data_IF_677018189918
#
_entry.id   IF_677018189918
#
_cell.length_a   1.000
_cell.length_b   1.000
_cell.length_c   1.000
_cell.angle_alpha   90.00
_cell.angle_beta   90.00
_cell.angle_gamma   90.00
#
_symmetry.space_group_name_H-M   'P 1'
#
loop_
_entity.id
_entity.type
_entity.pdbx_description
1 polymer ?
#
# COMPACT_ATOMS: atom_id res chain seq x y z
N UNK A 1 7.65 -12.37 14.45
CA UNK A 1 6.36 -12.19 13.67
C UNK A 1 6.51 -11.41 12.73
N UNK A 2 6.20 -11.69 11.23
CA UNK A 2 5.63 -10.56 10.40
C UNK A 2 4.48 -9.71 10.55
N UNK A 3 4.49 -8.11 11.17
CA UNK A 3 2.95 -7.85 11.55
C UNK A 3 2.35 -7.57 10.57
N UNK A 4 1.16 -8.16 10.16
CA UNK A 4 0.15 -8.03 9.42
C UNK A 4 -0.08 -6.47 9.10
N UNK A 5 -0.10 -6.47 7.69
CA UNK A 5 -0.53 -4.48 7.58
C UNK A 5 -1.75 -4.81 6.66
N UNK A 6 -2.34 -3.57 6.77
CA UNK A 6 -3.66 -3.57 5.83
C UNK A 6 -3.57 -2.86 4.61
N UNK A 7 -3.47 -3.84 3.08
CA UNK A 7 -3.68 -2.94 1.72
C UNK A 7 -4.95 -2.37 1.57
N UNK A 8 -6.14 -2.66 2.11
CA UNK A 8 -7.31 -1.65 1.67
C UNK A 8 -8.04 -2.34 2.36
N UNK A 9 -9.34 -1.09 2.84
CA UNK A 9 -10.34 -1.76 3.47
C UNK A 9 -11.14 -2.18 2.31
N UNK A 10 -11.96 -3.41 1.93
CA UNK A 10 -13.00 -3.24 1.23
C UNK A 10 -14.23 -3.19 1.08
N UNK A 11 -14.69 -3.14 2.37
CA UNK A 11 -16.05 -3.43 2.36
C UNK A 11 -16.52 -2.69 4.19
N UNK A 12 -17.09 -2.86 4.52
CA UNK A 12 -17.63 -2.53 6.25
C UNK A 12 -19.15 -3.27 5.85
N UNK A 13 -19.85 -3.72 7.02
CA UNK A 13 -20.83 -4.59 8.11
C UNK A 13 -21.07 -3.81 8.97
N UNK A 14 -22.45 -4.13 9.42
CA UNK A 14 -22.33 -3.95 11.00
C UNK A 14 -22.71 -5.48 11.65
N UNK A 15 -22.08 -5.64 12.70
CA UNK A 15 -22.59 -7.35 13.04
C UNK A 15 -24.04 -7.46 13.64
N UNK A 16 -24.65 -8.74 14.07
CA UNK A 16 -25.81 -8.47 14.99
C UNK A 16 -25.66 -7.94 16.39
N UNK A 17 -24.78 -7.43 17.17
CA UNK A 17 -24.56 -6.65 18.27
C UNK A 17 -24.82 -5.16 17.93
N UNK A 18 -23.96 -4.72 16.45
CA UNK A 18 -24.03 -3.34 16.46
C UNK A 18 -22.90 -3.06 15.88
N UNK A 19 -21.65 -4.06 16.09
CA UNK A 19 -19.97 -3.05 15.72
C UNK A 19 -20.15 -2.98 14.59
N UNK A 20 -19.46 -2.08 14.21
CA UNK A 20 -19.01 -2.18 12.98
C UNK A 20 -17.29 -2.61 12.61
N UNK A 21 -17.66 -3.71 11.27
CA UNK A 21 -16.25 -4.65 10.82
C UNK A 21 -16.46 -4.40 9.63
N UNK A 22 -14.95 -4.39 9.38
CA UNK A 22 -14.28 -4.39 8.10
C UNK A 22 -13.65 -5.26 7.33
N UNK A 23 -14.43 -5.71 6.27
CA UNK A 23 -13.56 -6.55 5.17
C UNK A 23 -11.55 -5.97 4.32
N UNK A 24 -11.24 -6.47 5.13
CA UNK A 24 -9.78 -5.98 5.02
C UNK A 24 -8.84 -6.95 3.99
N UNK A 25 -8.48 -6.15 3.14
CA UNK A 25 -7.12 -6.90 2.05
C UNK A 25 -5.89 -6.35 2.97
N UNK A 26 -5.10 -7.59 3.25
CA UNK A 26 -3.42 -7.76 3.63
C UNK A 26 -2.97 -7.91 2.80
N UNK A 27 -1.65 -7.15 3.18
CA UNK A 27 -0.18 -6.78 2.52
C UNK A 27 0.39 -8.48 1.99
N UNK A 28 0.52 -8.64 0.61
CA UNK A 28 1.55 -9.84 0.58
C UNK A 28 0.56 -11.23 0.62
N UNK A 29 -0.92 -10.90 0.76
CA UNK A 29 -1.87 -12.07 1.41
C UNK A 29 -2.58 -12.08 -0.43
N UNK A 30 -2.89 -13.31 -0.44
CA UNK A 30 -4.10 -13.32 -1.42
C UNK A 30 -5.05 -12.87 -1.75
N UNK A 31 -6.66 -12.69 -1.82
CA UNK A 31 -7.80 -12.59 -1.65
C UNK A 31 -8.60 -13.38 -0.82
N UNK A 32 -8.06 -14.73 -0.92
CA UNK A 32 -8.54 -16.15 0.34
C UNK A 32 -8.50 -15.78 1.79
N UNK A 33 -7.11 -15.29 1.41
CA UNK A 33 -6.55 -14.97 3.09
C UNK A 33 -7.41 -13.38 3.93
N UNK A 34 -8.39 -13.00 2.91
CA UNK A 34 -8.71 -11.37 3.84
C UNK A 34 -9.41 -11.97 4.90
N UNK A 35 -9.82 -10.89 5.83
CA UNK A 35 -10.54 -11.36 7.49
C UNK A 35 -11.48 -9.83 7.51
N UNK A 36 -12.23 -10.40 8.59
CA UNK A 36 -13.18 -9.23 9.01
C UNK A 36 -12.35 -8.76 10.44
N UNK A 37 -12.13 -7.54 10.22
CA UNK A 37 -11.35 -6.72 11.44
C UNK A 37 -12.46 -5.96 12.46
N UNK A 38 -12.48 -5.66 13.48
CA UNK A 38 -13.43 -5.14 14.20
C UNK A 38 -12.73 -3.49 14.28
N UNK A 39 -13.74 -2.64 14.47
CA UNK A 39 -13.82 -1.33 13.88
C UNK A 39 -12.52 -0.88 14.95
N UNK A 40 -12.61 -1.22 16.46
CA UNK A 40 -11.86 -0.83 17.28
C UNK A 40 -10.11 -0.98 16.84
N UNK A 41 -10.17 -2.65 16.61
CA UNK A 41 -8.66 -2.60 16.58
C UNK A 41 -8.40 -1.88 15.35
N UNK A 42 -9.11 -1.48 13.92
CA UNK A 42 -8.79 -1.36 12.64
C UNK A 42 -8.44 0.16 13.11
N UNK A 43 -9.36 1.00 13.90
CA UNK A 43 -8.51 2.91 14.03
C UNK A 43 -7.84 2.68 15.15
N UNK A 44 -7.57 1.80 16.08
CA UNK A 44 -6.25 1.92 16.90
C UNK A 44 -4.77 1.61 15.97
N UNK A 45 -4.76 0.48 15.35
CA UNK A 45 -3.82 -0.15 15.07
C UNK A 45 -3.41 0.37 13.67
N UNK A 46 -4.80 1.15 12.61
CA UNK A 46 -4.49 1.84 11.30
C UNK A 46 -5.53 2.43 10.76
N UNK A 47 -5.05 3.35 11.83
CA UNK A 47 -6.31 4.62 11.53
C UNK A 47 -6.24 5.34 10.16
N UNK A 48 -5.61 5.05 9.40
CA UNK A 48 -5.01 6.13 7.97
C UNK A 48 -5.91 5.21 7.11
N UNK A 49 -5.74 3.58 7.40
CA UNK A 49 -6.62 2.96 6.12
C UNK A 49 -8.24 2.80 6.39
N UNK A 50 -8.41 3.47 7.73
CA UNK A 50 -10.23 3.18 7.94
C UNK A 50 -10.13 4.50 7.39
N UNK A 51 -9.89 6.02 7.86
CA UNK A 51 -9.47 7.57 7.16
C UNK A 51 -9.69 7.51 5.56
N UNK A 52 -8.87 6.70 5.33
CA UNK A 52 -8.97 6.65 3.55
C UNK A 52 -10.21 5.96 3.17
N UNK A 53 -10.57 4.63 3.62
CA UNK A 53 -12.02 3.69 3.04
C UNK A 53 -13.40 5.03 3.58
N UNK A 54 -12.98 5.78 4.76
CA UNK A 54 -14.04 6.69 4.67
C UNK A 54 -14.17 7.85 4.20
N UNK A 55 -13.45 8.35 4.04
CA UNK A 55 -13.36 9.57 2.86
C UNK A 55 -13.98 9.29 1.20
N UNK A 56 -13.22 7.98 1.30
CA UNK A 56 -13.74 7.37 -0.44
C UNK A 56 -15.54 7.41 0.21
N UNK A 57 -16.06 6.96 1.04
CA UNK A 57 -17.77 6.82 1.57
C UNK A 57 -18.39 8.43 1.06
N UNK A 58 -17.75 9.30 1.77
CA UNK A 58 -18.43 10.96 1.87
C UNK A 58 -18.37 11.42 0.32
N UNK A 59 -17.71 11.52 -0.35
CA UNK A 59 -17.40 11.63 -1.72
C UNK A 59 -18.34 11.25 -2.72
N UNK A 60 -19.56 10.47 -2.44
CA UNK A 60 -20.93 10.81 -2.87
C UNK A 60 -20.57 10.37 -4.68
N UNK A 61 -20.69 9.01 -4.89
CA UNK A 61 -20.60 8.58 -5.95
C UNK A 61 -20.25 6.64 -6.63
N UNK A 62 -21.73 6.15 -6.36
CA UNK A 62 -21.54 4.82 -6.49
C UNK A 62 -21.46 4.72 -8.21
N UNK A 63 -20.16 5.67 -8.91
CA UNK A 63 -19.84 5.62 -10.36
C UNK A 63 -18.60 5.66 -10.39
N UNK A 64 -17.86 5.34 -9.61
CA UNK A 64 -16.50 5.05 -9.88
C UNK A 64 -15.95 3.81 -10.41
N UNK A 65 -16.17 2.97 -11.81
CA UNK A 65 -15.84 2.26 -12.33
C UNK A 65 -14.72 1.43 -10.77
N UNK A 66 -14.83 0.44 -10.60
CA UNK A 66 -14.20 -0.61 -9.48
C UNK A 66 -12.71 -0.28 -9.94
N UNK A 67 -11.84 0.27 -8.91
CA UNK A 67 -10.22 0.38 -9.26
C UNK A 67 -10.13 -1.05 -10.13
N UNK A 68 -9.73 -0.67 -11.64
CA UNK A 68 -9.56 -2.26 -12.68
C UNK A 68 -8.87 -3.21 -11.73
N UNK A 69 -9.09 -3.73 -11.18
CA UNK A 69 -8.21 -4.60 -10.38
C UNK A 69 -7.46 -5.62 -11.63
N UNK A 70 -6.42 -4.89 -11.99
CA UNK A 70 -5.58 -5.62 -13.29
C UNK A 70 -5.22 -6.45 -12.89
N UNK A 71 -5.08 -7.70 -13.59
CA UNK A 71 -4.72 -9.03 -13.71
C UNK A 71 -3.63 -8.82 -12.95
N UNK A 72 -2.95 -9.54 -11.66
CA UNK A 72 -1.16 -10.26 -11.80
C UNK A 72 -0.75 -10.06 -12.86
N UNK A 73 -1.15 -10.84 -13.62
CA UNK A 73 -0.61 -11.17 -15.29
C UNK A 73 -0.37 -10.31 -16.34
N UNK A 74 -1.30 -8.84 -16.07
CA UNK A 74 -1.19 -7.51 -16.80
C UNK A 74 -0.11 -6.75 -16.16
N UNK A 75 -0.25 -6.96 -14.86
CA UNK A 75 0.81 -6.10 -14.04
C UNK A 75 2.26 -6.45 -13.94
N UNK A 76 2.59 -7.52 -13.96
CA UNK A 76 3.75 -8.42 -14.18
C UNK A 76 4.42 -8.24 -15.69
N UNK A 77 3.27 -8.20 -16.37
CA UNK A 77 3.97 -7.90 -18.26
C UNK A 77 4.37 -6.50 -18.21
N UNK A 78 3.63 -5.58 -17.24
CA UNK A 78 4.20 -3.82 -17.58
C UNK A 78 5.11 -3.86 -16.92
N UNK A 79 5.21 -4.84 -15.63
CA UNK A 79 6.56 -4.31 -14.66
C UNK A 79 7.76 -4.74 -15.67
N UNK A 80 8.03 -5.83 -15.81
CA UNK A 80 9.04 -6.57 -17.18
C UNK A 80 9.18 -6.03 -18.17
N UNK A 81 7.87 -5.00 -18.77
CA UNK A 81 8.34 -4.72 -20.36
C UNK A 81 9.03 -2.84 -19.93
N UNK A 82 8.60 -2.23 -19.04
CA UNK A 82 9.03 -1.30 -18.17
C UNK A 82 10.72 -1.38 -18.71
N UNK A 83 11.13 -0.62 -19.34
CA UNK A 83 12.17 -0.15 -19.33
C UNK A 83 13.07 0.59 -18.43
N UNK A 84 12.54 2.08 -18.25
CA UNK A 84 13.16 3.08 -17.26
C UNK A 84 11.98 3.39 -16.27
N UNK A 85 12.44 2.85 -14.99
CA UNK A 85 11.62 2.97 -13.59
C UNK A 85 11.56 3.86 -12.93
N UNK A 86 12.57 4.95 -13.35
CA UNK A 86 12.21 6.34 -12.70
C UNK A 86 11.45 7.24 -12.89
N UNK A 87 11.56 7.13 -14.38
CA UNK A 87 10.46 8.06 -14.93
C UNK A 87 8.94 7.45 -14.63
N UNK A 88 8.78 6.01 -15.18
CA UNK A 88 7.52 5.19 -14.87
C UNK A 88 6.80 5.05 -13.13
N UNK A 89 7.88 4.99 -12.57
CA UNK A 89 7.30 4.75 -10.92
C UNK A 89 6.89 6.12 -10.43
N UNK A 90 5.50 6.16 -9.55
CA UNK A 90 5.07 7.69 -9.55
C UNK A 90 6.00 8.18 -7.98
N UNK A 91 5.61 7.01 -7.35
CA UNK A 91 5.93 6.78 -5.17
C UNK A 91 6.00 5.28 -4.75
N UNK A 92 7.06 5.75 -4.00
CA UNK A 92 7.23 3.99 -3.44
C UNK A 92 5.97 4.57 -2.02
N UNK A 93 5.06 3.49 -1.85
CA UNK A 93 3.97 3.80 -0.87
C UNK A 93 4.28 3.39 0.26
N UNK A 94 5.22 2.47 0.49
CA UNK A 94 5.49 1.25 2.11
C UNK A 94 6.41 0.06 1.47
N UNK A 95 7.42 0.14 2.93
CA UNK A 95 8.04 -0.44 2.81
C UNK A 95 8.66 -1.61 4.18
N UNK A 96 8.22 -3.12 3.61
CA UNK A 96 8.53 -3.64 4.90
C UNK A 96 9.87 -5.07 5.01
N UNK A 97 10.23 -5.58 6.09
CA UNK A 97 10.77 -6.68 6.09
C UNK A 97 10.48 -7.40 5.47
N UNK A 98 11.62 -7.82 4.49
CA UNK A 98 11.22 -9.48 3.93
C UNK A 98 11.66 -10.62 4.63
N UNK A 99 11.07 -11.94 4.47
CA UNK A 99 11.54 -13.04 4.92
C UNK A 99 12.93 -13.16 4.45
N UNK A 100 13.18 -12.74 3.17
CA UNK A 100 14.62 -13.16 2.97
C UNK A 100 15.90 -11.47 3.09
N UNK A 101 16.93 -11.29 3.70
CA UNK A 101 17.63 -10.62 3.50
C UNK A 101 17.46 -9.08 2.38
N UNK A 102 16.94 -7.54 3.37
CA UNK A 102 16.56 -7.01 2.20
C UNK A 102 14.70 -6.59 3.03
N UNK A 103 14.36 -5.92 1.51
CA UNK A 103 13.17 -4.96 2.19
C UNK A 103 12.06 -5.51 0.79
N UNK A 104 10.68 -5.62 1.47
CA UNK A 104 9.82 -5.32 0.29
C UNK A 104 9.46 -3.85 -0.32
N UNK A 105 9.11 -3.54 -1.10
CA UNK A 105 8.84 -2.19 -1.41
C UNK A 105 7.48 -1.78 -2.26
N UNK A 106 6.83 -1.58 -1.80
CA UNK A 106 5.48 -1.05 -2.58
C UNK A 106 5.61 0.22 -3.52
N UNK A 107 5.51 -0.34 -4.37
CA UNK A 107 5.74 0.85 -5.53
C UNK A 107 4.25 1.17 -6.72
N UNK A 108 4.22 2.33 -6.42
CA UNK A 108 2.65 3.20 -7.29
C UNK A 108 3.63 3.56 -8.44
N UNK A 109 2.76 3.63 -9.77
CA UNK A 109 3.21 3.65 -10.78
C UNK A 109 2.62 4.54 -11.68
N UNK A 110 2.71 5.12 -12.54
CA UNK A 110 2.34 6.56 -13.39
C UNK A 110 1.08 6.45 -13.73
N UNK A 111 0.92 5.03 -14.22
CA UNK A 111 -0.07 4.41 -14.95
C UNK A 111 -1.35 3.91 -14.30
N UNK A 112 -1.38 4.23 -12.60
CA UNK A 112 -1.97 3.62 -11.33
C UNK A 112 -1.84 1.78 -11.19
N UNK A 113 -1.17 1.37 -11.77
CA UNK A 113 -0.70 -0.12 -11.86
C UNK A 113 0.13 0.30 -9.86
N UNK A 114 -0.15 -1.01 -9.18
CA UNK A 114 0.96 -1.26 -7.71
C UNK A 114 1.21 -2.45 -7.92
N UNK A 115 2.71 -2.44 -7.39
CA UNK A 115 3.24 -3.76 -7.62
C UNK A 115 4.50 -3.85 -6.18
N UNK A 116 4.69 -4.93 -5.67
CA UNK A 116 5.40 -5.19 -4.82
C UNK A 116 6.92 -5.76 -5.38
N UNK A 117 8.13 -5.41 -5.21
CA UNK A 117 9.42 -5.64 -5.25
C UNK A 117 10.12 -5.85 -4.32
N UNK A 118 11.41 -6.81 -4.48
CA UNK A 118 13.18 -6.43 -3.55
C UNK A 118 13.50 -5.15 -3.93
N UNK A 119 13.47 -5.35 -2.42
CA UNK A 119 14.91 -3.99 -2.54
C UNK A 119 15.64 -3.85 -3.30
N UNK A 120 16.68 -4.78 -3.75
CA UNK A 120 17.63 -5.10 -4.75
C UNK A 120 17.35 -4.53 -6.10
N UNK A 121 15.68 -4.55 -6.83
CA UNK A 121 15.52 -4.87 -7.79
C UNK A 121 14.99 -3.24 -7.62
N UNK A 122 14.75 -2.38 -6.74
CA UNK A 122 14.20 -1.01 -6.83
C UNK A 122 15.46 -0.52 -6.42
N UNK A 123 16.67 -0.63 -5.91
CA UNK A 123 17.68 0.03 -6.19
C UNK A 123 18.16 0.10 -7.13
N UNK A 124 18.22 -0.91 -8.10
CA UNK A 124 18.57 -0.67 -9.22
C UNK A 124 18.15 -0.19 -10.80
N UNK A 125 16.51 -0.12 -10.41
CA UNK A 125 15.79 0.10 -11.59
C UNK A 125 15.41 1.96 -11.10
N UNK A 126 15.43 1.85 -10.07
CA UNK A 126 14.87 3.51 -9.59
C UNK A 126 14.92 3.86 -8.07
N UNK A 127 16.51 3.83 -7.81
CA UNK A 127 17.41 4.43 -6.58
C UNK A 127 16.72 5.73 -6.18
N UNK A 128 16.69 7.03 -7.00
CA UNK A 128 16.13 8.07 -6.55
C UNK A 128 14.71 8.11 -6.10
N UNK A 129 13.79 7.13 -6.52
CA UNK A 129 12.35 7.09 -5.80
C UNK A 129 12.38 6.70 -4.42
N UNK A 130 13.34 5.20 -4.52
CA UNK A 130 14.05 4.70 -2.67
C UNK A 130 14.09 5.96 -2.18
N UNK A 131 14.93 7.02 -2.64
CA UNK A 131 15.96 7.97 -1.58
C UNK A 131 14.75 8.95 -1.26
N UNK A 132 14.16 9.07 -2.71
CA UNK A 132 12.88 10.33 -2.19
C UNK A 132 11.86 9.68 -0.84
N UNK A 133 11.38 8.36 -0.91
CA UNK A 133 11.01 8.25 0.39
C UNK A 133 11.76 7.71 1.82
N UNK A 134 13.25 7.23 1.68
CA UNK A 134 14.11 7.43 3.29
C UNK A 134 13.59 9.21 3.77
N UNK A 135 14.17 9.90 2.61
CA UNK A 135 14.78 11.32 3.34
C UNK A 135 13.21 11.84 3.66
N UNK A 136 11.62 11.69 3.13
CA UNK A 136 10.80 11.81 3.69
C UNK A 136 10.49 11.32 4.52
N UNK A 137 10.51 9.95 5.15
CA UNK A 137 10.62 9.25 6.49
C UNK A 137 11.62 9.18 7.76
N UNK A 138 12.77 9.54 7.39
CA UNK A 138 14.28 10.03 7.78
C UNK A 138 13.94 11.38 8.77
N UNK A 139 14.14 11.62 10.25
CA UNK A 139 13.95 12.81 10.79
C UNK A 139 15.31 13.52 11.04
N UNK A 140 15.94 14.35 10.05
CA UNK A 140 17.13 15.48 10.49
C UNK A 140 17.28 15.96 11.43
N UNK A 141 18.54 15.94 12.20
CA UNK A 141 18.25 17.00 13.37
C UNK A 141 18.14 18.13 13.28
N UNK A 142 17.77 19.34 13.36
CA UNK A 142 17.73 20.64 13.02
C UNK A 142 19.51 20.94 13.56
N UNK A 143 19.87 21.73 12.72
CA UNK A 143 21.47 22.40 13.71
C UNK A 143 20.70 23.80 14.05
N UNK A 144 20.90 24.29 15.16
CA UNK A 144 20.62 25.65 15.47
C UNK A 144 21.67 26.44 15.13
N UNK A 145 21.75 27.50 14.39
CA UNK A 145 22.33 28.55 14.22
C UNK A 145 22.78 28.99 15.42
N UNK A 146 23.72 29.16 15.77
CA UNK A 146 24.84 30.50 16.93
C UNK A 146 24.42 31.96 16.38
#
# INVERSE_FOLDING_TARGET
MTEDFPEYIIKERKSQEGETMYYVKWIGCDHEENTWEGEQKMKLEWPEAVRKYKSHLQTGSYDQPKPKLFSEQEVFAYTNSVYDWEEAVDSIEYIEKSKIPGLLVYVNWKNGYKSVHHSTEVYAKCPQKMIEYYEQHFRFRKIYEY
#
